data_IF_902585500268
#
_entry.id   IF_902585500268
#
_cell.length_a   1.000
_cell.length_b   1.000
_cell.length_c   1.000
_cell.angle_alpha   90.00
_cell.angle_beta   90.00
_cell.angle_gamma   90.00
#
_symmetry.space_group_name_H-M   'P 1'
#
loop_
_entity.id
_entity.type
_entity.pdbx_description
1 polymer ?
#
# COMPACT_ATOMS: atom_id res chain seq x y z
N UNK A 1 -8.75 -43.28 2.07
CA UNK A 1 -8.92 -42.15 2.69
C UNK A 1 -7.59 -41.37 2.08
N UNK A 2 -6.51 -40.87 2.74
CA UNK A 2 -6.05 -40.69 2.36
C UNK A 2 -5.47 -40.32 0.89
N UNK A 3 -5.50 -40.84 0.21
CA UNK A 3 -5.39 -40.88 -1.29
C UNK A 3 -6.71 -39.99 -1.92
N UNK A 4 -7.79 -40.15 -0.85
CA UNK A 4 -8.71 -40.16 -1.70
C UNK A 4 -8.89 -37.92 -1.42
N UNK A 5 -8.51 -38.29 -0.19
CA UNK A 5 -8.51 -36.77 0.61
C UNK A 5 -7.39 -35.63 -0.05
N UNK A 6 -6.27 -36.32 -0.98
CA UNK A 6 -5.53 -35.44 -1.14
C UNK A 6 -5.55 -35.56 -2.89
N UNK A 7 -6.33 -36.13 -3.60
CA UNK A 7 -7.59 -36.46 -4.82
C UNK A 7 -8.13 -35.17 -4.58
N UNK A 8 -8.95 -35.15 -4.00
CA UNK A 8 -9.96 -34.36 -3.93
C UNK A 8 -9.83 -32.77 -3.76
N UNK A 9 -8.56 -32.86 -2.73
CA UNK A 9 -7.63 -31.75 -2.31
C UNK A 9 -7.12 -30.94 -3.73
N UNK A 10 -6.49 -32.03 -4.56
CA UNK A 10 -5.47 -31.23 -5.87
C UNK A 10 -6.94 -31.02 -6.54
N UNK A 11 -8.35 -31.78 -7.05
CA UNK A 11 -9.71 -31.04 -7.85
C UNK A 11 -9.93 -29.80 -7.03
N UNK A 12 -10.33 -29.64 -5.96
CA UNK A 12 -10.25 -28.26 -5.58
C UNK A 12 -9.89 -27.24 -5.34
N UNK A 13 -8.47 -27.79 -5.65
CA UNK A 13 -7.45 -26.64 -5.76
C UNK A 13 -7.26 -26.02 -7.02
N UNK A 14 -7.43 -27.41 -8.29
CA UNK A 14 -7.68 -26.95 -9.41
C UNK A 14 -8.18 -25.72 -9.65
N UNK A 15 -9.61 -25.93 -9.34
CA UNK A 15 -10.65 -24.90 -9.18
C UNK A 15 -10.53 -23.69 -8.27
N UNK A 16 -10.67 -23.62 -7.39
CA UNK A 16 -10.27 -22.71 -6.23
C UNK A 16 -9.08 -22.14 -6.23
N UNK A 17 -8.01 -22.25 -6.74
CA UNK A 17 -6.77 -21.97 -6.99
C UNK A 17 -5.88 -21.92 -5.95
N UNK A 18 -6.68 -21.59 -4.69
CA UNK A 18 -5.89 -21.23 -3.16
C UNK A 18 -6.91 -22.19 -2.22
N UNK A 19 -6.21 -22.83 -1.22
CA UNK A 19 -7.28 -23.33 -0.24
C UNK A 19 -7.97 -22.32 0.86
N UNK A 20 -8.54 -22.47 1.79
CA UNK A 20 -8.68 -20.93 2.60
C UNK A 20 -7.94 -20.69 3.26
N UNK A 21 -6.91 -21.41 3.43
CA UNK A 21 -5.25 -20.70 4.32
C UNK A 21 -5.72 -21.03 5.79
N UNK A 22 -6.31 -22.44 6.43
CA UNK A 22 -6.00 -22.69 7.36
C UNK A 22 -4.67 -23.24 7.95
N UNK A 23 -4.93 -23.04 9.06
CA UNK A 23 -3.48 -24.24 10.13
C UNK A 23 -3.57 -25.42 9.83
N UNK A 24 -3.09 -26.35 10.08
CA UNK A 24 -2.91 -27.67 9.91
C UNK A 24 -3.74 -28.39 11.41
N UNK A 25 -3.25 -27.39 12.57
CA UNK A 25 -4.22 -27.43 13.79
C UNK A 25 -5.90 -27.18 13.80
N UNK A 26 -6.16 -26.14 12.85
CA UNK A 26 -7.67 -26.37 12.85
C UNK A 26 -7.86 -27.43 11.93
N UNK A 27 -7.50 -27.70 10.80
CA UNK A 27 -8.25 -29.48 10.69
C UNK A 27 -8.03 -30.54 11.44
N UNK A 28 -7.32 -30.32 12.06
CA UNK A 28 -7.07 -31.64 13.10
C UNK A 28 -8.22 -31.12 14.16
N UNK A 29 -8.59 -30.06 14.82
CA UNK A 29 -9.38 -29.80 15.44
C UNK A 29 -10.43 -30.18 15.20
N UNK A 30 -10.94 -29.89 14.07
CA UNK A 30 -11.89 -30.41 13.01
C UNK A 30 -11.92 -31.87 12.88
N UNK A 31 -11.62 -32.44 12.81
CA UNK A 31 -11.37 -33.78 12.50
C UNK A 31 -11.42 -34.58 13.85
N UNK A 32 -10.98 -33.72 15.00
CA UNK A 32 -10.75 -34.35 16.28
C UNK A 32 -12.34 -34.19 16.81
N UNK A 33 -13.35 -33.39 17.05
CA UNK A 33 -14.05 -32.78 16.79
C UNK A 33 -15.42 -33.87 16.21
N UNK A 34 -15.02 -33.80 15.20
CA UNK A 34 -15.82 -35.01 13.95
C UNK A 34 -15.99 -36.27 15.00
N UNK A 35 -15.12 -36.75 14.94
CA UNK A 35 -14.06 -38.00 16.09
C UNK A 35 -14.99 -38.21 17.17
N UNK A 36 -15.34 -37.15 18.20
CA UNK A 36 -16.07 -36.93 18.86
C UNK A 36 -17.22 -36.86 19.14
N UNK A 37 -17.56 -36.53 17.85
CA UNK A 37 -19.39 -36.26 17.71
C UNK A 37 -19.85 -37.75 16.87
N UNK A 38 -18.86 -38.36 16.19
CA UNK A 38 -19.08 -39.67 15.78
C UNK A 38 -19.65 -40.92 16.91
N UNK A 39 -17.99 -40.79 17.86
CA UNK A 39 -18.23 -41.74 19.24
C UNK A 39 -19.27 -40.87 19.95
N UNK A 40 -19.75 -39.82 20.17
CA UNK A 40 -21.27 -39.72 21.20
C UNK A 40 -22.33 -40.42 20.43
N UNK A 41 -22.34 -40.45 19.60
CA UNK A 41 -23.75 -40.35 18.48
C UNK A 41 -23.64 -42.39 18.51
N UNK A 42 -22.96 -42.94 18.64
CA UNK A 42 -22.55 -44.05 18.49
C UNK A 42 -22.41 -45.13 19.89
N UNK A 43 -22.78 -44.16 21.01
CA UNK A 43 -21.82 -44.49 22.58
C UNK A 43 -22.73 -45.52 23.07
N UNK A 44 -24.23 -45.50 22.66
CA UNK A 44 -25.11 -46.42 23.12
C UNK A 44 -25.14 -48.20 22.36
N UNK A 45 -23.69 -48.00 21.35
CA UNK A 45 -23.41 -48.96 20.24
C UNK A 45 -22.36 -49.54 20.17
N UNK A 46 -21.76 -49.28 21.52
CA UNK A 46 -19.89 -49.52 21.59
C UNK A 46 -19.51 -51.27 20.94
N UNK A 47 -20.17 -51.93 20.56
CA UNK A 47 -19.78 -53.39 19.54
C UNK A 47 -19.55 -52.41 18.48
N UNK A 48 -20.65 -51.41 17.21
CA UNK A 48 -20.21 -51.79 16.39
C UNK A 48 -19.55 -50.34 15.98
N UNK A 49 -18.62 -49.52 17.18
CA UNK A 49 -17.69 -48.64 17.05
C UNK A 49 -16.27 -49.90 17.44
N UNK A 50 -15.98 -50.48 18.06
CA UNK A 50 -15.02 -51.62 17.73
C UNK A 50 -15.14 -52.14 16.43
N UNK A 51 -16.22 -52.51 16.01
CA UNK A 51 -16.16 -52.98 14.89
C UNK A 51 -15.46 -52.46 13.90
N UNK A 52 -16.05 -51.14 13.71
CA UNK A 52 -15.17 -50.43 12.50
C UNK A 52 -14.34 -49.19 12.90
N UNK A 53 -13.51 -49.29 14.05
CA UNK A 53 -12.98 -48.53 14.93
C UNK A 53 -11.89 -48.11 13.13
N UNK A 54 -11.18 -48.95 12.46
CA UNK A 54 -10.32 -48.85 11.52
C UNK A 54 -11.16 -47.85 10.55
N UNK A 55 -12.34 -48.24 9.79
CA UNK A 55 -12.88 -47.00 8.76
C UNK A 55 -13.23 -45.89 9.76
N UNK A 56 -13.19 -45.97 11.02
CA UNK A 56 -13.52 -44.64 11.73
C UNK A 56 -12.20 -44.23 11.83
N UNK A 57 -11.17 -44.73 12.26
CA UNK A 57 -9.82 -43.98 12.18
C UNK A 57 -9.19 -43.65 10.42
N UNK A 58 -10.01 -44.24 9.57
CA UNK A 58 -9.30 -43.84 8.07
C UNK A 58 -9.97 -42.85 7.81
N UNK A 59 -11.76 -42.70 8.18
CA UNK A 59 -12.16 -41.14 8.03
C UNK A 59 -11.77 -40.00 8.18
N UNK A 60 -11.36 -40.13 9.61
CA UNK A 60 -10.79 -39.06 10.73
C UNK A 60 -9.92 -38.21 9.78
N UNK A 61 -8.69 -39.54 9.15
CA UNK A 61 -7.79 -38.91 8.22
C UNK A 61 -8.19 -38.35 7.53
N UNK A 62 -9.48 -38.12 6.58
CA UNK A 62 -9.60 -37.79 5.68
C UNK A 62 -9.53 -35.73 5.59
N UNK A 63 -10.51 -35.66 6.61
CA UNK A 63 -10.16 -34.53 6.96
C UNK A 63 -9.03 -33.79 6.72
N UNK A 64 -7.93 -34.25 7.25
CA UNK A 64 -6.16 -34.16 7.47
C UNK A 64 -5.38 -34.03 6.34
N UNK A 65 -6.16 -35.33 5.24
CA UNK A 65 -5.12 -35.11 4.43
C UNK A 65 -5.83 -34.03 3.19
N UNK A 66 -7.40 -33.90 3.14
CA UNK A 66 -8.00 -33.20 2.67
C UNK A 66 -7.13 -31.44 2.70
N UNK A 67 -7.21 -31.26 4.01
CA UNK A 67 -6.85 -29.77 4.63
C UNK A 67 -5.32 -29.88 4.61
N UNK A 68 -4.45 -30.71 4.47
CA UNK A 68 -2.92 -30.89 4.20
C UNK A 68 -2.54 -30.45 2.67
N UNK A 69 -3.43 -30.96 1.82
CA UNK A 69 -3.52 -31.17 0.27
C UNK A 69 -3.99 -29.82 0.40
N UNK A 70 -4.71 -29.05 0.19
CA UNK A 70 -5.38 -27.31 0.45
C UNK A 70 -4.37 -26.72 0.66
N UNK A 71 -3.10 -27.19 1.42
CA UNK A 71 -2.42 -25.97 1.91
C UNK A 71 -1.10 -26.27 0.92
N UNK A 72 -1.17 -27.06 -0.10
CA UNK A 72 0.14 -27.48 -1.34
C UNK A 72 0.10 -27.02 -2.49
N UNK A 73 -1.43 -25.29 -2.31
CA UNK A 73 -1.49 -24.41 -3.30
C UNK A 73 -0.01 -24.10 -3.74
N UNK A 74 -0.63 -23.69 -5.19
CA UNK A 74 0.85 -23.15 -5.94
C UNK A 74 1.27 -21.64 -5.25
N UNK A 75 2.92 -21.55 -5.43
CA UNK A 75 2.83 -20.01 -4.85
C UNK A 75 2.29 -18.73 -5.40
N UNK A 76 2.45 -17.96 -4.69
CA UNK A 76 1.26 -16.75 -4.98
C UNK A 76 2.30 -15.97 -5.61
N UNK A 77 2.38 -15.45 -6.30
CA UNK A 77 2.69 -13.97 -7.37
C UNK A 77 1.89 -12.69 -6.98
N UNK A 78 2.14 -12.38 -6.58
CA UNK A 78 1.99 -10.55 -5.73
C UNK A 78 1.86 -9.46 -6.80
N UNK A 79 0.89 -9.09 -7.39
CA UNK A 79 0.80 -7.54 -8.76
C UNK A 79 0.61 -7.00 -7.69
N UNK A 80 1.15 -5.23 -7.97
CA UNK A 80 1.16 -3.87 -7.45
C UNK A 80 0.14 -3.53 -7.94
N UNK A 81 -0.32 -2.80 -7.81
CA UNK A 81 -1.58 -1.92 -8.82
C UNK A 81 -1.11 -0.39 -8.45
N UNK A 82 -0.49 0.35 -8.97
CA UNK A 82 -0.05 1.62 -8.16
C UNK A 82 -0.95 2.76 -9.20
N UNK A 83 -1.62 3.89 -8.47
CA UNK A 83 -2.51 5.01 -8.88
C UNK A 83 -1.56 6.12 -7.99
N UNK A 84 -1.06 7.35 -8.62
CA UNK A 84 -0.49 8.39 -8.47
C UNK A 84 -1.56 9.47 -8.36
N UNK A 85 -1.44 9.89 -6.92
CA UNK A 85 -2.63 11.11 -6.92
C UNK A 85 -1.66 11.86 -6.42
N UNK A 86 -1.57 13.44 -7.36
CA UNK A 86 -1.06 14.82 -6.88
C UNK A 86 -2.27 14.87 -5.86
N UNK A 87 -1.48 15.26 -4.69
CA UNK A 87 -2.10 16.43 -3.56
C UNK A 87 -2.08 17.67 -3.74
N UNK A 88 -2.40 18.60 -3.79
CA UNK A 88 -1.80 19.89 -3.13
C UNK A 88 -0.63 19.88 -2.19
N UNK A 89 0.29 20.49 -1.89
CA UNK A 89 1.57 20.56 -1.35
C UNK A 89 0.49 21.24 -0.27
N UNK A 90 0.88 20.53 1.01
CA UNK A 90 0.33 21.29 2.04
C UNK A 90 1.51 21.99 2.77
N UNK A 91 0.96 23.34 2.22
CA UNK A 91 2.19 24.17 2.37
C UNK A 91 2.73 24.12 4.02
N UNK A 92 4.32 23.89 3.80
CA UNK A 92 5.30 23.80 5.14
C UNK A 92 5.39 25.31 5.41
N UNK A 93 3.97 25.60 6.44
CA UNK A 93 3.82 26.74 6.97
C UNK A 93 4.82 27.02 7.97
N UNK A 94 6.11 27.45 7.55
CA UNK A 94 6.79 28.08 8.04
C UNK A 94 6.60 29.40 8.94
N UNK A 95 6.37 28.60 10.53
CA UNK A 95 6.74 29.80 11.14
C UNK A 95 4.89 30.39 11.44
N UNK A 96 3.96 30.04 12.00
CA UNK A 96 3.00 30.73 13.02
C UNK A 96 3.41 29.96 14.57
N UNK A 97 3.90 30.40 15.51
CA UNK A 97 3.62 30.37 16.67
C UNK A 97 2.61 30.84 16.80
N UNK A 98 1.75 30.10 17.64
CA UNK A 98 0.61 30.61 18.24
C UNK A 98 0.90 32.22 19.00
N UNK A 99 0.79 32.78 18.72
CA UNK A 99 0.84 34.41 19.34
C UNK A 99 -0.40 34.44 19.82
N UNK A 100 -1.22 33.88 20.86
CA UNK A 100 -2.42 34.47 21.32
C UNK A 100 -2.44 36.35 21.43
N UNK A 101 -3.21 36.99 20.49
CA UNK A 101 -3.14 38.27 20.88
C UNK A 101 -4.01 38.57 22.46
N UNK A 102 -3.16 39.08 23.39
CA UNK A 102 -3.09 39.81 24.61
C UNK A 102 -3.82 40.85 24.30
N UNK A 103 -5.04 41.28 24.62
CA UNK A 103 -5.72 42.67 24.16
C UNK A 103 -5.13 43.65 25.09
N UNK A 104 -4.13 43.49 25.77
CA UNK A 104 -3.88 44.39 26.81
C UNK A 104 -2.64 45.26 26.74
N UNK A 105 -1.95 45.23 25.50
CA UNK A 105 -0.46 45.57 25.29
C UNK A 105 -1.20 47.09 25.21
N UNK A 106 -0.86 47.97 25.88
CA UNK A 106 -1.27 49.31 25.87
C UNK A 106 0.16 49.77 24.73
N UNK A 107 -0.20 50.35 23.73
CA UNK A 107 0.86 51.65 22.96
C UNK A 107 1.63 52.91 23.58
N UNK A 108 2.52 52.51 23.74
CA UNK A 108 3.72 53.79 23.78
C UNK A 108 4.33 54.00 22.29
N UNK A 109 3.98 55.77 22.67
CA UNK A 109 4.37 55.91 20.78
C UNK A 109 5.80 56.16 20.48
N UNK A 110 5.81 56.07 19.00
CA UNK A 110 6.75 56.16 18.20
C UNK A 110 6.84 55.88 16.84
N UNK A 111 6.77 57.17 16.16
CA UNK A 111 6.66 57.11 14.28
C UNK A 111 7.61 56.28 13.48
N UNK A 112 6.97 56.19 12.34
CA UNK A 112 7.18 55.99 11.19
C UNK A 112 8.30 54.87 11.06
N UNK A 113 7.22 53.84 9.99
CA UNK A 113 7.72 53.25 8.87
C UNK A 113 6.92 52.63 8.24
N UNK A 114 6.43 53.93 7.35
CA UNK A 114 6.06 53.41 6.09
C UNK A 114 7.10 53.24 5.07
N UNK A 115 7.80 51.81 5.60
CA UNK A 115 8.64 50.62 4.42
C UNK A 115 7.71 49.95 3.41
N UNK A 116 7.21 50.63 2.23
CA UNK A 116 6.18 50.10 1.27
C UNK A 116 6.64 48.58 1.44
N UNK A 117 5.60 47.79 0.94
CA UNK A 117 5.42 46.39 0.39
C UNK A 117 6.42 46.17 -1.19
N UNK A 118 8.04 45.88 -0.63
CA UNK A 118 8.52 45.45 -2.00
C UNK A 118 8.27 44.47 -2.26
N UNK A 119 7.40 44.17 -3.12
CA UNK A 119 7.24 43.00 -4.36
C UNK A 119 6.86 41.47 -3.47
N UNK A 120 6.58 41.28 -2.88
CA UNK A 120 5.92 40.20 -2.53
C UNK A 120 5.34 39.69 -4.40
N UNK A 121 6.38 38.74 -4.27
CA UNK A 121 6.01 37.70 -6.04
C UNK A 121 4.86 36.77 -5.41
N UNK A 122 3.27 37.65 -5.61
CA UNK A 122 2.57 36.52 -5.41
C UNK A 122 2.75 35.52 -6.47
N UNK A 123 3.33 34.18 -5.89
CA UNK A 123 2.99 33.06 -6.72
C UNK A 123 1.57 32.87 -6.74
N UNK A 124 0.97 32.64 -7.67
CA UNK A 124 -0.90 32.40 -7.90
C UNK A 124 -1.10 31.01 -6.91
N UNK A 125 -2.15 31.04 -6.39
CA UNK A 125 -2.61 30.24 -5.53
C UNK A 125 -2.85 28.65 -6.51
N UNK A 126 -2.40 28.86 -7.93
CA UNK A 126 -2.71 27.64 -9.03
C UNK A 126 -1.33 26.54 -8.69
N UNK A 127 -1.58 25.79 -7.90
CA UNK A 127 -1.34 24.02 -8.10
C UNK A 127 0.18 24.43 -7.79
N UNK A 128 0.42 24.11 -7.10
CA UNK A 128 1.82 23.15 -6.25
C UNK A 128 1.67 22.19 -5.88
N UNK A 129 1.68 21.18 -6.48
CA UNK A 129 1.46 19.95 -5.85
C UNK A 129 2.83 19.39 -5.92
N UNK A 130 3.02 18.92 -4.65
CA UNK A 130 4.47 18.57 -4.35
C UNK A 130 4.93 17.57 -3.71
N UNK A 131 3.57 17.04 -2.90
CA UNK A 131 3.05 15.92 -2.45
C UNK A 131 2.60 14.53 -3.13
N UNK A 132 3.43 13.86 -3.95
CA UNK A 132 3.02 12.35 -4.53
C UNK A 132 2.38 11.57 -4.01
N UNK A 133 1.62 11.31 -3.56
CA UNK A 133 0.64 10.13 -2.77
C UNK A 133 0.98 8.48 -4.27
N UNK A 134 1.46 7.99 -3.72
CA UNK A 134 1.50 6.27 -4.18
C UNK A 134 0.62 5.29 -3.53
N UNK A 135 -0.92 5.40 -3.93
CA UNK A 135 -1.77 3.97 -3.64
C UNK A 135 -1.51 2.92 -4.21
N UNK A 136 -0.49 2.17 -3.54
CA UNK A 136 -0.27 0.75 -4.07
C UNK A 136 -0.75 -0.08 -3.35
N UNK A 137 -1.83 -0.46 -3.93
CA UNK A 137 -2.37 -1.90 -3.94
C UNK A 137 -1.76 -3.07 -4.06
N UNK A 138 -1.58 -4.17 -3.41
CA UNK A 138 -0.95 -5.69 -3.44
C UNK A 138 -1.71 -6.68 -3.39
N UNK A 139 -1.98 -6.96 -4.59
CA UNK A 139 -3.23 -7.88 -4.68
C UNK A 139 -2.52 -9.50 -4.77
N UNK A 140 -3.17 -10.48 -4.02
CA UNK A 140 -2.01 -11.94 -4.29
C UNK A 140 -3.17 -12.53 -5.12
N UNK A 141 -1.90 -12.92 -6.57
CA UNK A 141 -2.52 -13.84 -7.63
C UNK A 141 -1.99 -15.49 -7.57
N UNK A 142 -2.81 -16.44 -8.23
CA UNK A 142 -2.25 -17.68 -8.57
C UNK A 142 -2.61 -17.94 -10.31
N UNK A 143 -1.89 -18.65 -10.76
CA UNK A 143 -2.10 -18.72 -12.27
C UNK A 143 -3.07 -19.67 -12.38
N UNK A 144 -4.01 -19.44 -13.28
CA UNK A 144 -5.27 -20.31 -13.23
C UNK A 144 -4.55 -21.25 -14.83
N UNK A 145 -5.46 -22.64 -14.39
CA UNK A 145 -4.78 -23.81 -15.38
C UNK A 145 -5.25 -23.21 -17.03
N UNK A 146 -6.34 -22.32 -16.45
CA UNK A 146 -7.10 -21.63 -18.60
C UNK A 146 -6.16 -20.29 -19.10
N UNK A 147 -5.60 -19.76 -18.48
CA UNK A 147 -4.07 -19.01 -18.69
C UNK A 147 -4.74 -17.50 -18.76
N UNK A 148 -5.48 -17.46 -17.57
CA UNK A 148 -5.75 -15.89 -16.71
C UNK A 148 -4.86 -16.11 -15.17
N UNK A 149 -5.04 -14.93 -14.69
CA UNK A 149 -4.62 -14.97 -13.20
C UNK A 149 -5.47 -14.84 -12.00
N UNK A 150 -5.87 -15.84 -11.60
CA UNK A 150 -7.00 -15.69 -10.07
C UNK A 150 -6.64 -15.18 -8.85
N UNK A 151 -7.72 -13.85 -8.21
CA UNK A 151 -7.37 -13.64 -7.22
C UNK A 151 -7.88 -13.92 -6.17
N UNK A 152 -7.35 -14.87 -5.51
CA UNK A 152 -7.87 -15.60 -4.31
C UNK A 152 -7.63 -14.55 -2.91
N UNK A 153 -8.71 -14.41 -2.38
CA UNK A 153 -8.80 -14.17 -1.23
C UNK A 153 -9.00 -14.78 0.20
N UNK A 154 -8.29 -15.01 0.97
CA UNK A 154 -8.36 -15.83 2.67
C UNK A 154 -9.70 -15.98 3.22
N UNK A 155 -10.11 -16.93 3.67
CA UNK A 155 -11.27 -17.22 4.56
C UNK A 155 -11.93 -18.06 4.39
N UNK A 156 -12.98 -18.75 4.73
CA UNK A 156 -13.69 -20.39 4.27
C UNK A 156 -14.81 -19.43 3.10
N UNK A 157 -15.46 -18.25 3.68
CA UNK A 157 -16.98 -17.81 2.59
C UNK A 157 -15.84 -17.85 1.23
N UNK A 158 -14.70 -16.79 0.90
CA UNK A 158 -14.74 -16.72 -0.35
C UNK A 158 -14.12 -18.02 -1.06
N UNK A 159 -13.44 -19.03 -0.06
CA UNK A 159 -13.06 -20.55 -0.48
C UNK A 159 -14.64 -21.24 -1.04
N UNK A 160 -15.38 -21.16 -0.69
CA UNK A 160 -16.50 -22.13 -0.83
C UNK A 160 -17.11 -21.17 -1.96
N UNK A 161 -17.01 -19.50 -1.88
CA UNK A 161 -18.05 -19.31 -3.49
C UNK A 161 -17.01 -19.77 -4.20
N UNK A 162 -15.77 -19.69 -4.29
CA UNK A 162 -14.87 -20.41 -5.39
C UNK A 162 -15.04 -21.90 -5.84
N UNK A 163 -15.38 -22.56 -5.16
CA UNK A 163 -15.96 -23.68 -5.59
C UNK A 163 -17.20 -24.34 -6.33
N UNK A 164 -18.44 -23.26 -6.15
CA UNK A 164 -19.45 -23.20 -7.07
C UNK A 164 -19.26 -22.34 -7.80
N UNK A 165 -18.75 -20.62 -7.46
CA UNK A 165 -18.50 -19.47 -8.32
C UNK A 165 -17.18 -19.48 -8.46
N UNK A 166 -17.23 -18.14 -9.67
CA UNK A 166 -15.89 -18.28 -11.12
C UNK A 166 -15.28 -17.25 -10.19
N UNK A 167 -14.39 -17.30 -9.83
CA UNK A 167 -12.96 -16.44 -9.03
C UNK A 167 -13.05 -14.92 -10.08
N UNK A 168 -12.99 -13.90 -9.04
CA UNK A 168 -12.05 -12.73 -9.75
C UNK A 168 -10.87 -13.38 -11.04
N UNK A 169 -10.67 -12.83 -12.48
CA UNK A 169 -10.09 -13.45 -12.91
C UNK A 169 -9.30 -12.04 -13.69
N UNK A 170 -8.27 -11.64 -13.63
CA UNK A 170 -7.62 -11.14 -14.11
C UNK A 170 -7.11 -11.30 -15.61
N UNK A 171 -7.62 -10.62 -16.57
CA UNK A 171 -6.96 -11.48 -17.89
C UNK A 171 -5.67 -10.31 -18.10
N UNK A 172 -4.65 -10.64 -18.19
CA UNK A 172 -3.66 -10.04 -18.83
C UNK A 172 -3.30 -9.78 -20.68
N UNK A 173 -3.98 -9.72 -20.89
CA UNK A 173 -4.26 -8.87 -21.88
C UNK A 173 -4.51 -7.49 -21.95
N UNK A 174 -5.31 -7.04 -21.14
CA UNK A 174 -5.77 -5.91 -20.72
C UNK A 174 -4.77 -5.14 -20.07
N UNK A 175 -3.92 -5.35 -19.43
CA UNK A 175 -2.78 -5.45 -18.96
C UNK A 175 -1.27 -4.34 -19.62
N UNK A 176 -2.03 -3.26 -20.24
CA UNK A 176 -0.85 -2.74 -21.48
C UNK A 176 0.17 -2.15 -21.03
N UNK A 177 0.20 -2.02 -19.63
CA UNK A 177 1.27 -0.98 -18.93
C UNK A 177 1.95 -1.68 -17.85
N UNK A 178 1.88 -2.70 -18.41
CA UNK A 178 2.91 -3.54 -17.22
C UNK A 178 4.32 -3.52 -17.34
N UNK A 179 4.72 -3.62 -16.08
CA UNK A 179 6.39 -3.52 -15.48
C UNK A 179 6.75 -4.49 -15.37
N UNK A 180 7.78 -5.66 -15.12
CA UNK A 180 8.01 -6.68 -14.64
C UNK A 180 9.08 -6.01 -13.49
N UNK A 181 8.73 -5.70 -11.93
CA UNK A 181 9.68 -5.77 -10.60
C UNK A 181 10.12 -6.50 -10.03
N UNK A 182 11.33 -6.51 -9.77
CA UNK A 182 11.98 -7.32 -8.16
C UNK A 182 12.18 -6.87 -7.56
N UNK A 183 11.14 -7.24 -6.28
CA UNK A 183 11.51 -7.39 -4.98
C UNK A 183 9.84 -8.09 -4.63
N UNK A 184 9.39 -6.65 -3.61
CA UNK A 184 7.87 -7.77 -2.86
C UNK A 184 6.64 -7.62 -3.70
N UNK A 185 6.75 -7.81 -5.22
CA UNK A 185 5.68 -7.66 -6.11
C UNK A 185 6.95 -8.59 -7.26
N UNK A 186 6.05 -9.00 -8.40
CA UNK A 186 6.31 -9.76 -9.65
C UNK A 186 6.20 -9.16 -10.49
N UNK A 187 5.18 -8.00 -10.42
CA UNK A 187 4.50 -7.37 -11.22
C UNK A 187 3.84 -6.24 -10.69
N UNK A 188 3.96 -4.79 -11.53
CA UNK A 188 3.57 -3.78 -11.20
C UNK A 188 2.76 -2.84 -12.39
N UNK A 189 1.72 -2.82 -12.43
CA UNK A 189 0.68 -2.04 -13.37
C UNK A 189 0.19 -0.43 -12.72
N UNK A 190 0.41 0.47 -13.81
CA UNK A 190 -0.27 1.56 -13.75
C UNK A 190 -1.47 1.62 -13.73
N UNK A 191 -2.69 2.55 -13.20
CA UNK A 191 -3.30 2.57 -13.27
C UNK A 191 -3.61 4.00 -13.41
N UNK A 192 -4.88 4.17 -13.89
CA UNK A 192 -5.27 5.72 -14.12
C UNK A 192 -5.31 6.78 -12.85
N UNK A 193 -4.75 7.93 -12.79
CA UNK A 193 -4.33 8.65 -11.57
C UNK A 193 -5.58 9.05 -11.60
N UNK A 194 -6.72 9.71 -11.87
CA UNK A 194 -8.58 10.17 -12.37
C UNK A 194 -8.97 9.14 -11.81
N UNK A 195 -9.14 8.15 -11.78
CA UNK A 195 -10.12 7.23 -11.22
C UNK A 195 -9.82 7.27 -9.13
N UNK A 196 -11.26 7.12 -9.15
CA UNK A 196 -10.94 7.20 -7.36
C UNK A 196 -10.72 6.36 -6.69
N UNK A 197 -10.49 4.68 -7.27
CA UNK A 197 -9.94 3.68 -6.53
C UNK A 197 -8.74 3.13 -7.16
N UNK A 198 -7.74 3.15 -6.53
CA UNK A 198 -6.45 1.90 -7.87
C UNK A 198 -7.50 0.58 -8.13
N UNK A 199 -7.84 -0.02 -7.28
CA UNK A 199 -8.59 -1.11 -8.11
C UNK A 199 -9.76 -1.17 -7.06
N UNK A 200 -11.19 -1.54 -7.54
CA UNK A 200 -12.27 -2.09 -6.92
C UNK A 200 -12.13 -3.67 -7.49
N UNK A 201 -11.24 -4.48 -6.47
CA UNK A 201 -11.32 -5.75 -5.78
C UNK A 201 -12.59 -6.59 -5.52
N UNK A 202 -13.85 -6.88 -5.75
CA UNK A 202 -14.43 -7.75 -5.24
C UNK A 202 -15.17 -9.26 -5.33
N UNK A 203 -14.23 -9.62 -4.30
CA UNK A 203 -13.84 -11.32 -4.06
C UNK A 203 -15.30 -12.02 -4.59
N UNK A 204 -14.96 -13.06 -4.97
CA UNK A 204 -16.45 -13.85 -4.55
C UNK A 204 -16.87 -14.24 -3.49
N UNK A 205 -17.94 -14.25 -2.99
CA UNK A 205 -18.60 -14.36 -2.02
C UNK A 205 -19.79 -14.93 -1.73
N UNK A 206 -19.92 -15.33 -0.48
CA UNK A 206 -21.35 -16.28 -0.30
C UNK A 206 -22.30 -15.04 0.13
N UNK A 207 -23.67 -15.22 -0.29
CA UNK A 207 -24.54 -14.31 -0.25
C UNK A 207 -25.42 -15.41 0.56
N UNK A 208 -26.08 -14.56 1.46
CA UNK A 208 -27.12 -15.61 2.24
C UNK A 208 -28.22 -15.04 1.38
N UNK A 209 -29.30 -16.28 1.04
CA UNK A 209 -30.40 -16.28 0.17
C UNK A 209 -31.49 -17.21 1.46
N UNK A 210 -32.85 -16.33 1.04
CA UNK A 210 -34.00 -17.16 1.81
C UNK A 210 -33.99 -18.60 0.76
N UNK A 211 -34.53 -19.86 1.69
CA UNK A 211 -34.28 -20.78 0.50
C UNK A 211 -35.53 -21.23 -0.11
N UNK A 212 -35.76 -21.38 -1.57
CA UNK A 212 -36.92 -21.59 -2.37
C UNK A 212 -37.48 -20.24 -3.08
N UNK A 213 -37.20 -19.50 -1.81
CA UNK A 213 -37.93 -18.05 -2.64
C UNK A 213 -37.36 -17.44 -4.21
N UNK A 214 -36.16 -17.61 -4.24
CA UNK A 214 -35.42 -17.43 -5.75
C UNK A 214 -36.25 -18.00 -6.85
N UNK A 215 -36.73 -18.74 -6.56
CA UNK A 215 -37.55 -19.61 -7.34
C UNK A 215 -38.84 -18.96 -8.54
N UNK A 216 -39.26 -18.01 -7.34
CA UNK A 216 -40.38 -17.00 -7.57
C UNK A 216 -40.10 -16.29 -8.95
N UNK A 217 -40.91 -16.47 -10.04
CA UNK A 217 -40.77 -15.14 -11.30
C UNK A 217 -40.64 -13.93 -10.19
N UNK A 218 -40.27 -13.11 -10.98
CA UNK A 218 -39.89 -11.47 -10.21
C UNK A 218 -41.19 -10.88 -11.19
N UNK A 219 -42.12 -10.72 -9.67
CA UNK A 219 -43.43 -10.29 -10.71
C UNK A 219 -42.71 -8.71 -11.50
N UNK A 220 -43.74 -8.83 -12.70
CA UNK A 220 -44.02 -7.46 -13.31
C UNK A 220 -44.26 -6.81 -13.06
N UNK A 221 -44.05 -5.64 -13.04
CA UNK A 221 -43.71 -4.25 -12.12
C UNK A 221 -45.82 -4.21 -12.20
N UNK A 222 -46.37 -4.35 -10.96
CA UNK A 222 -47.14 -3.83 -10.44
C UNK A 222 -48.35 -4.85 -10.05
N UNK A 223 -47.61 -5.56 -10.10
CA UNK A 223 -48.36 -7.22 -9.74
C UNK A 223 -47.93 -7.92 -8.18
N UNK A 224 -48.69 -8.18 -7.26
CA UNK A 224 -48.65 -8.54 -6.22
C UNK A 224 -48.59 -10.15 -6.34
N UNK A 225 -47.64 -10.97 -6.13
CA UNK A 225 -47.76 -11.84 -6.00
C UNK A 225 -48.84 -12.98 -4.96
N UNK A 226 -49.36 -13.83 -5.57
CA UNK A 226 -51.01 -14.34 -5.04
C UNK A 226 -50.86 -14.54 -3.40
N UNK A 227 -51.45 -14.82 -2.73
CA UNK A 227 -51.70 -15.28 -1.13
C UNK A 227 -51.26 -16.39 -1.28
N UNK A 228 -51.94 -17.42 -2.11
CA UNK A 228 -51.69 -18.95 -2.30
C UNK A 228 -50.80 -19.20 -2.13
N UNK A 229 -49.79 -18.39 -3.71
CA UNK A 229 -48.31 -18.17 -3.85
C UNK A 229 -47.38 -17.98 -3.16
N UNK A 230 -47.77 -17.20 -2.46
CA UNK A 230 -46.74 -16.82 -0.84
C UNK A 230 -46.91 -18.08 0.20
N UNK A 231 -48.58 -18.66 0.61
CA UNK A 231 -48.33 -19.34 1.35
C UNK A 231 -47.56 -20.92 0.72
N UNK A 232 -47.79 -21.53 -0.28
CA UNK A 232 -47.06 -22.60 -0.53
C UNK A 232 -45.81 -22.36 -0.25
N UNK A 233 -44.95 -20.85 -0.92
CA UNK A 233 -43.71 -20.67 -0.48
C UNK A 233 -43.07 -21.11 0.99
N UNK A 234 -43.82 -19.88 1.60
CA UNK A 234 -43.84 -20.33 3.04
C UNK A 234 -43.67 -21.90 3.93
N UNK A 235 -44.59 -22.25 3.36
CA UNK A 235 -44.29 -23.86 3.96
C UNK A 235 -43.65 -24.45 3.34
N UNK A 236 -43.10 -24.49 1.83
CA UNK A 236 -41.84 -24.86 1.88
C UNK A 236 -40.83 -24.50 2.47
N UNK A 237 -40.51 -23.23 2.47
CA UNK A 237 -39.17 -22.66 3.37
C UNK A 237 -39.05 -23.37 4.55
N UNK A 238 -40.60 -23.18 5.12
CA UNK A 238 -40.40 -24.19 6.54
C UNK A 238 -39.94 -25.81 6.42
N UNK A 239 -40.36 -26.36 5.40
CA UNK A 239 -39.89 -27.83 5.13
C UNK A 239 -38.66 -27.79 4.96
N UNK A 240 -37.62 -27.17 3.72
CA UNK A 240 -36.47 -26.99 4.20
C UNK A 240 -35.86 -26.75 5.15
N UNK A 241 -36.47 -25.34 5.91
CA UNK A 241 -35.93 -25.08 7.47
C UNK A 241 -35.68 -26.31 8.26
N UNK A 242 -36.58 -27.59 7.95
CA UNK A 242 -37.07 -28.63 8.72
C UNK A 242 -35.95 -29.72 8.70
N UNK A 243 -34.92 -29.27 7.05
CA UNK A 243 -34.04 -30.34 6.45
C UNK A 243 -33.60 -31.05 7.99
N UNK A 244 -32.70 -30.60 8.38
CA UNK A 244 -31.68 -30.93 9.81
C UNK A 244 -32.54 -32.10 10.21
N UNK A 245 -34.08 -31.78 11.06
CA UNK A 245 -34.84 -32.70 11.76
C UNK A 245 -35.11 -33.58 10.91
N UNK A 246 -35.83 -33.75 9.87
CA UNK A 246 -36.46 -34.58 8.65
C UNK A 246 -34.90 -35.38 8.27
N UNK A 247 -33.59 -35.14 8.52
CA UNK A 247 -32.35 -35.94 8.37
C UNK A 247 -32.34 -36.64 9.76
N UNK A 248 -32.66 -36.18 10.92
CA UNK A 248 -32.36 -36.54 12.05
C UNK A 248 -33.05 -38.01 11.73
N UNK A 249 -34.73 -38.08 11.97
CA UNK A 249 -35.43 -39.09 11.56
C UNK A 249 -35.02 -40.06 11.00
N UNK A 250 -34.77 -39.28 9.94
CA UNK A 250 -34.32 -40.67 8.56
C UNK A 250 -33.28 -41.23 8.70
N UNK A 251 -32.04 -40.33 9.24
CA UNK A 251 -30.84 -41.12 9.84
C UNK A 251 -30.75 -42.13 10.72
N UNK A 252 -31.74 -41.82 11.88
CA UNK A 252 -32.31 -43.04 12.95
C UNK A 252 -32.79 -44.09 12.32
N UNK A 253 -33.98 -43.96 11.57
CA UNK A 253 -34.70 -45.14 10.83
C UNK A 253 -34.09 -45.75 9.94
N UNK A 254 -33.59 -45.39 9.19
CA UNK A 254 -32.57 -46.37 8.44
C UNK A 254 -31.17 -46.90 8.08
N UNK A 255 -30.14 -45.87 9.00
CA UNK A 255 -28.81 -46.19 9.55
C UNK A 255 -28.27 -46.29 10.92
N UNK A 256 -29.68 -46.08 11.50
CA UNK A 256 -29.39 -46.04 13.27
C UNK A 256 -28.18 -44.87 13.89
N UNK A 257 -27.95 -43.90 12.90
CA UNK A 257 -27.21 -42.48 13.23
C UNK A 257 -27.92 -41.18 13.19
N UNK A 258 -28.67 -40.99 13.67
CA UNK A 258 -29.59 -39.95 13.57
C UNK A 258 -28.73 -38.51 13.29
N UNK A 259 -27.60 -38.64 13.96
CA UNK A 259 -26.60 -37.34 13.97
C UNK A 259 -26.32 -37.21 12.62
N UNK A 260 -26.03 -38.50 11.80
CA UNK A 260 -25.13 -38.35 10.20
C UNK A 260 -26.38 -37.78 9.44
N UNK A 261 -27.41 -38.37 9.27
CA UNK A 261 -28.72 -37.78 8.63
C UNK A 261 -29.18 -36.10 9.16
N UNK A 262 -28.81 -35.78 10.37
CA UNK A 262 -29.08 -34.39 10.87
C UNK A 262 -27.91 -33.50 9.81
N UNK A 263 -26.97 -33.91 10.23
CA UNK A 263 -25.69 -33.38 9.50
C UNK A 263 -26.19 -33.12 7.78
N UNK A 264 -26.44 -34.35 7.21
CA UNK A 264 -26.64 -34.41 5.89
C UNK A 264 -27.86 -33.33 5.50
N UNK A 265 -28.76 -33.30 6.40
CA UNK A 265 -29.75 -32.57 6.23
C UNK A 265 -29.37 -31.05 6.31
N UNK A 266 -28.14 -30.57 7.17
CA UNK A 266 -27.63 -29.50 7.24
C UNK A 266 -27.20 -28.90 5.72
N UNK A 267 -26.14 -30.09 5.59
CA UNK A 267 -25.17 -29.45 4.20
C UNK A 267 -26.34 -29.33 3.12
N UNK A 268 -27.50 -30.13 2.79
CA UNK A 268 -28.66 -29.84 1.83
C UNK A 268 -29.27 -28.26 2.33
N UNK A 269 -29.44 -28.05 3.43
CA UNK A 269 -29.97 -26.80 4.07
C UNK A 269 -28.61 -25.27 3.42
N UNK A 270 -27.84 -26.02 3.70
CA UNK A 270 -26.44 -24.99 3.21
C UNK A 270 -26.56 -24.27 1.97
N UNK A 271 -26.23 -25.77 1.23
CA UNK A 271 -26.52 -25.73 -0.38
C UNK A 271 -27.39 -25.21 -0.63
N UNK A 272 -28.81 -24.96 -0.33
CA UNK A 272 -30.37 -24.04 -0.60
C UNK A 272 -29.81 -22.56 -0.20
N UNK A 273 -29.70 -22.49 0.70
CA UNK A 273 -29.63 -21.07 1.20
C UNK A 273 -28.72 -20.06 1.05
N UNK A 274 -27.20 -20.71 0.47
CA UNK A 274 -26.21 -19.69 -0.10
C UNK A 274 -26.24 -19.88 -1.24
N UNK A 275 -26.14 -18.61 -1.94
CA UNK A 275 -25.79 -18.50 -3.28
C UNK A 275 -24.47 -17.70 -3.14
N UNK A 276 -23.51 -18.64 -4.36
CA UNK A 276 -22.08 -17.98 -4.85
C UNK A 276 -22.45 -16.78 -6.02
N UNK A 277 -21.68 -16.14 -5.58
CA UNK A 277 -21.59 -14.65 -6.25
C UNK A 277 -20.29 -14.94 -7.22
N UNK A 278 -20.04 -14.44 -8.00
CA UNK A 278 -19.21 -14.45 -8.50
C UNK A 278 -18.07 -13.24 -8.53
N UNK A 279 -16.57 -13.42 -8.66
CA UNK A 279 -15.46 -12.42 -8.16
C UNK A 279 -15.47 -11.46 -9.52
N UNK A 280 -15.55 -9.99 -9.12
CA UNK A 280 -15.04 -9.02 -10.83
C UNK A 280 -14.01 -8.36 -9.59
N UNK A 281 -12.68 -7.73 -10.39
CA UNK A 281 -11.72 -6.94 -10.91
C UNK A 281 -12.21 -6.52 -11.78
N UNK A 282 -11.91 -4.78 -11.43
CA UNK A 282 -12.32 -3.61 -12.45
C UNK A 282 -11.28 -2.65 -12.15
N UNK A 283 -10.52 -2.18 -13.44
CA UNK A 283 -9.50 -1.31 -12.96
C UNK A 283 -9.36 -0.58 -14.21
N UNK A 284 -9.06 0.72 -14.03
CA UNK A 284 -8.47 1.73 -15.36
C UNK A 284 -6.80 1.46 -15.91
N UNK A 285 -6.27 1.00 -16.93
CA UNK A 285 -4.77 1.08 -17.21
C UNK A 285 -4.61 2.24 -17.25
N UNK A 286 -3.83 3.12 -17.31
CA UNK A 286 -2.83 4.26 -17.13
C UNK A 286 -3.00 4.22 -18.60
N UNK A 287 -3.03 5.72 -19.37
CA UNK A 287 -2.47 6.09 -20.72
C UNK A 287 -0.68 5.51 -20.61
N UNK A 288 -0.54 5.54 -21.74
CA UNK A 288 0.22 5.12 -22.10
C UNK A 288 1.86 5.54 -22.26
N UNK A 289 1.11 7.25 -21.97
CA UNK A 289 2.70 8.41 -21.81
C UNK A 289 2.46 8.58 -20.61
N UNK A 290 2.03 7.81 -19.53
CA UNK A 290 2.53 8.04 -18.52
C UNK A 290 3.39 7.25 -17.60
N UNK A 291 3.54 6.62 -18.41
CA UNK A 291 4.41 5.53 -17.79
C UNK A 291 5.96 5.99 -18.84
N UNK A 292 5.28 6.65 -19.85
CA UNK A 292 6.94 7.24 -20.61
C UNK A 292 7.55 8.91 -19.77
N UNK A 293 6.40 9.29 -19.50
CA UNK A 293 6.55 10.75 -18.59
C UNK A 293 7.08 10.66 -17.30
N UNK A 294 6.86 9.08 -15.96
CA UNK A 294 7.15 8.80 -15.09
C UNK A 294 9.06 8.73 -15.29
N UNK A 295 9.37 7.42 -16.45
CA UNK A 295 10.34 7.68 -16.50
C UNK A 295 11.61 8.67 -16.70
N UNK A 296 11.03 9.85 -17.85
CA UNK A 296 11.63 10.78 -17.95
C UNK A 296 11.62 11.92 -16.67
N UNK A 297 10.43 11.58 -15.73
CA UNK A 297 10.72 12.56 -14.84
C UNK A 297 11.70 11.77 -13.82
N UNK A 298 11.73 10.56 -13.74
CA UNK A 298 12.78 9.90 -13.03
C UNK A 298 14.19 10.44 -12.91
N UNK A 299 14.73 10.34 -14.65
CA UNK A 299 15.62 10.62 -14.81
C UNK A 299 15.96 11.70 -15.03
N UNK A 300 15.24 12.75 -15.25
CA UNK A 300 15.35 14.33 -14.72
C UNK A 300 16.15 14.47 -13.28
N UNK A 301 15.13 13.96 -12.61
CA UNK A 301 15.26 14.10 -10.89
C UNK A 301 16.75 13.64 -10.76
N UNK A 302 17.05 12.43 -11.31
CA UNK A 302 18.41 11.83 -10.59
C UNK A 302 19.64 12.55 -11.68
N UNK A 303 19.25 13.36 -12.83
CA UNK A 303 20.63 14.48 -13.78
C UNK A 303 20.89 15.68 -12.87
N UNK A 304 19.43 16.17 -12.23
CA UNK A 304 19.60 17.18 -11.46
C UNK A 304 20.29 17.10 -9.71
N UNK A 305 20.07 15.37 -9.24
CA UNK A 305 20.80 14.95 -8.12
C UNK A 305 22.12 15.25 -8.19
N UNK A 306 22.69 14.78 -9.62
CA UNK A 306 23.94 14.60 -9.95
C UNK A 306 24.43 15.79 -10.12
N UNK A 307 23.81 16.91 -10.92
CA UNK A 307 23.92 18.50 -11.11
C UNK A 307 24.20 19.15 -9.90
N UNK A 308 23.44 19.37 -8.69
CA UNK A 308 23.30 19.10 -7.55
C UNK A 308 25.02 19.10 -6.50
N UNK A 309 25.20 17.26 -6.91
CA UNK A 309 26.54 16.90 -6.21
C UNK A 309 27.90 17.44 -7.24
N UNK A 310 27.75 17.96 -9.02
CA UNK A 310 28.64 18.21 -8.90
C UNK A 310 28.79 20.13 -8.39
N UNK A 311 27.87 20.81 -8.40
CA UNK A 311 27.89 21.74 -7.97
C UNK A 311 28.77 21.74 -6.58
N UNK A 312 28.13 20.99 -5.47
CA UNK A 312 28.88 21.12 -4.58
C UNK A 312 30.37 20.54 -4.07
N UNK A 313 30.66 19.80 -4.71
CA UNK A 313 31.90 19.32 -5.27
C UNK A 313 33.13 20.59 -6.21
N UNK A 314 32.21 21.20 -7.22
CA UNK A 314 33.11 22.78 -7.23
C UNK A 314 33.17 23.66 -6.03
N UNK A 315 32.17 23.87 -5.61
CA UNK A 315 32.24 24.73 -4.24
C UNK A 315 33.00 24.52 -3.34
N UNK A 316 33.12 22.96 -3.36
CA UNK A 316 34.35 22.76 -2.41
C UNK A 316 35.50 23.05 -2.85
N UNK A 317 36.03 22.45 -3.93
CA UNK A 317 37.08 23.03 -4.81
C UNK A 317 37.57 23.97 -4.87
N UNK A 318 36.35 25.45 -5.17
CA UNK A 318 36.53 26.51 -5.19
C UNK A 318 36.92 27.02 -4.14
N UNK A 319 36.55 26.86 -2.71
CA UNK A 319 36.82 26.70 -1.32
C UNK A 319 38.20 26.40 -1.28
N UNK A 320 38.62 25.45 -1.62
CA UNK A 320 40.01 25.01 -1.40
C UNK A 320 41.10 25.81 -1.96
N UNK A 321 41.02 25.96 -3.39
CA UNK A 321 41.50 27.53 -3.99
C UNK A 321 41.68 28.55 -3.65
N UNK A 322 40.40 29.34 -3.16
CA UNK A 322 40.72 30.12 -2.82
C UNK A 322 41.39 30.77 -1.23
N UNK A 323 41.29 29.36 -0.61
CA UNK A 323 41.53 29.37 1.03
C UNK A 323 43.19 29.22 0.44
N UNK A 324 43.58 27.93 -0.35
CA UNK A 324 45.37 27.85 -0.53
C UNK A 324 45.58 29.50 -1.40
N UNK A 325 45.22 29.94 -2.14
CA UNK A 325 45.05 31.46 -2.63
C UNK A 325 45.62 32.90 -1.61
N UNK A 326 44.67 32.12 -0.37
CA UNK A 326 44.73 33.25 0.59
C UNK A 326 45.91 33.35 1.71
N UNK A 327 46.37 31.96 1.45
CA UNK A 327 47.51 31.18 2.57
C UNK A 327 48.35 31.58 2.06
N UNK A 328 48.60 31.83 0.38
CA UNK A 328 49.74 31.81 0.26
C UNK A 328 49.74 33.09 0.09
N UNK A 329 48.95 34.24 -0.22
CA UNK A 329 49.46 35.78 0.25
C UNK A 329 49.47 35.84 1.42
N UNK A 330 49.00 35.70 2.01
CA UNK A 330 49.07 35.75 3.83
C UNK A 330 50.98 35.46 4.00
N UNK A 331 51.47 34.20 3.42
CA UNK A 331 52.71 33.57 3.60
C UNK A 331 53.40 34.97 3.14
N UNK A 332 53.12 35.42 1.81
CA UNK A 332 54.01 36.51 1.20
C UNK A 332 54.33 37.66 1.75
N UNK A 333 52.97 38.01 2.19
CA UNK A 333 53.48 39.07 3.49
C UNK A 333 53.90 39.01 4.28
N UNK A 334 53.84 37.91 5.06
CA UNK A 334 54.53 38.15 6.04
C UNK A 334 56.33 38.10 5.94
N UNK A 335 56.30 37.42 4.28
CA UNK A 335 57.85 37.45 3.77
C UNK A 335 58.11 38.78 3.94
N UNK A 336 57.37 39.74 3.06
CA UNK A 336 57.36 40.79 2.67
C UNK A 336 58.03 41.55 4.05
N UNK A 337 57.04 41.53 5.17
CA UNK A 337 57.11 42.49 6.39
C UNK A 337 58.14 42.06 7.09
N UNK A 338 58.93 40.86 7.02
CA UNK A 338 60.16 40.08 7.48
C UNK A 338 61.24 40.72 6.67
N UNK A 339 61.46 40.87 5.34
CA UNK A 339 62.32 41.40 4.47
C UNK A 339 62.15 43.10 4.61
N UNK A 340 61.18 43.64 4.56
CA UNK A 340 61.32 45.31 5.36
C UNK A 340 61.95 45.62 6.18
N UNK A 341 61.62 44.46 7.31
CA UNK A 341 62.07 44.67 8.84
C UNK A 341 63.55 44.86 8.88
N UNK A 342 64.05 43.45 8.17
CA UNK A 342 65.63 43.45 7.84
C UNK A 342 66.43 44.55 7.03
N UNK A 343 65.56 45.00 6.10
CA UNK A 343 66.19 45.85 5.26
C UNK A 343 66.10 47.52 5.95
N UNK A 344 65.20 47.22 6.89
CA UNK A 344 65.21 49.01 7.63
C UNK A 344 66.06 48.33 8.71
N UNK A 345 66.04 47.48 9.57
CA UNK A 345 67.33 47.43 10.69
C UNK A 345 68.55 47.41 10.04
N UNK A 346 68.91 46.66 8.71
CA UNK A 346 70.16 47.07 8.45
C UNK A 346 70.75 48.51 7.80
N UNK A 347 69.64 49.21 7.02
CA UNK A 347 69.55 50.49 6.65
C UNK A 347 70.10 51.50 8.24
N UNK A 348 69.70 51.25 9.05
CA UNK A 348 68.83 51.54 10.22
C UNK A 348 70.62 51.42 10.99
N UNK A 349 71.24 50.20 10.68
CA UNK A 349 71.96 49.55 11.82
C UNK A 349 71.57 49.41 13.06
N UNK A 350 70.08 49.61 13.79
CA UNK A 350 69.98 49.67 14.52
C UNK A 350 68.71 47.98 14.81
N UNK A 351 69.43 47.31 15.97
CA UNK A 351 67.51 45.96 16.15
C UNK A 351 66.70 46.66 16.15
N UNK A 352 65.91 46.67 15.63
CA UNK A 352 64.63 46.95 15.85
C UNK A 352 63.62 46.17 16.63
N UNK A 353 64.14 45.15 17.68
CA UNK A 353 63.92 44.60 19.24
C UNK A 353 64.10 45.62 20.28
N UNK A 354 65.10 46.60 20.15
CA UNK A 354 65.60 47.21 20.87
C UNK A 354 64.52 48.80 21.86
N UNK A 355 64.41 49.31 20.37
CA UNK A 355 63.18 50.47 20.40
C UNK A 355 61.71 50.00 20.79
N UNK A 356 61.54 49.04 21.16
CA UNK A 356 60.05 48.43 21.79
C UNK A 356 58.69 48.75 20.78
N UNK A 357 59.12 48.60 19.53
CA UNK A 357 58.40 48.55 18.42
C UNK A 357 57.45 47.71 18.27
N UNK A 358 58.00 46.37 19.45
CA UNK A 358 56.75 45.11 18.61
C UNK A 358 55.50 45.11 19.06
N UNK A 359 54.81 45.62 19.79
CA UNK A 359 53.18 45.30 20.27
C UNK A 359 52.28 46.18 19.65
N UNK A 360 52.36 46.66 18.46
CA UNK A 360 51.56 47.84 17.66
C UNK A 360 51.37 47.43 16.06
N UNK A 361 52.28 46.58 15.56
CA UNK A 361 52.23 46.58 14.19
C UNK A 361 52.03 45.15 13.85
N UNK A 362 50.95 44.33 14.14
CA UNK A 362 51.10 43.28 14.05
C UNK A 362 49.74 42.71 14.05
N UNK A 363 48.59 42.91 14.99
CA UNK A 363 47.53 42.08 15.34
C UNK A 363 46.23 43.43 15.67
N UNK A 364 45.25 43.48 14.95
CA UNK A 364 44.07 44.07 14.86
C UNK A 364 43.77 44.14 13.53
N UNK A 365 43.92 43.25 12.70
CA UNK A 365 42.66 42.32 11.32
C UNK A 365 41.17 42.39 12.63
N UNK A 366 40.88 43.02 12.92
CA UNK A 366 39.33 42.59 13.31
C UNK A 366 38.28 41.62 12.26
N UNK A 367 38.17 40.61 12.56
CA UNK A 367 37.13 40.45 11.56
C UNK A 367 35.65 41.78 11.83
N UNK A 368 35.51 42.60 11.03
CA UNK A 368 34.54 42.92 11.10
C UNK A 368 33.45 42.32 9.99
N UNK A 369 32.32 41.49 10.68
CA UNK A 369 31.39 40.78 9.78
C UNK A 369 31.03 41.77 8.73
N UNK A 370 31.55 41.52 7.48
CA UNK A 370 30.92 41.59 6.14
C UNK A 370 29.81 41.45 5.95
N UNK A 371 28.54 41.91 6.61
CA UNK A 371 27.05 42.50 6.17
C UNK A 371 26.93 43.70 4.62
N UNK A 372 26.30 42.82 3.89
CA UNK A 372 26.63 43.10 2.38
C UNK A 372 25.49 44.39 2.61
N UNK A 373 25.77 44.92 1.63
CA UNK A 373 24.83 46.28 1.02
C UNK A 373 25.30 47.37 1.48
N UNK A 374 25.29 48.42 0.65
CA UNK A 374 24.23 48.85 -0.71
C UNK A 374 24.97 50.17 -1.31
N UNK A 375 25.37 50.45 -2.86
CA UNK A 375 25.63 51.57 -3.13
C UNK A 375 26.33 51.90 -4.41
N UNK A 376 25.72 51.54 -5.25
CA UNK A 376 26.54 52.16 -6.64
C UNK A 376 25.40 53.35 -7.40
N UNK A 377 26.18 54.28 -7.91
CA UNK A 377 25.67 55.29 -8.16
C UNK A 377 24.71 55.56 -9.77
N UNK A 378 23.53 55.79 -10.17
CA UNK A 378 23.58 56.27 -11.15
C UNK A 378 24.67 56.60 -12.04
N UNK A 379 24.50 56.15 -13.40
CA UNK A 379 24.36 56.24 -14.78
C UNK A 379 22.94 56.47 -15.68
N UNK A 380 22.17 57.21 -15.57
CA UNK A 380 21.62 57.90 -17.02
C UNK A 380 22.29 57.50 -18.46
N UNK A 381 21.06 56.81 -19.38
CA UNK A 381 21.08 56.32 -20.78
C UNK A 381 19.82 56.86 -21.32
N UNK A 382 19.56 58.45 -21.64
CA UNK A 382 18.75 58.83 -22.14
C UNK A 382 18.27 58.05 -23.61
N UNK A 383 16.95 57.43 -24.07
CA UNK A 383 16.55 57.94 -25.07
C UNK A 383 15.26 56.49 -24.99
N UNK A 384 13.77 57.49 -25.30
CA UNK A 384 13.35 58.24 -26.49
C UNK A 384 12.77 57.63 -27.53
N UNK A 385 11.83 58.29 -27.94
CA UNK A 385 10.72 57.44 -29.06
C UNK A 385 9.83 56.61 -28.41
N UNK A 386 8.01 57.02 -28.40
CA UNK A 386 7.24 57.42 -29.20
C UNK A 386 6.21 56.63 -29.64
N UNK A 387 5.22 56.94 -29.51
CA UNK A 387 3.74 56.56 -30.17
C UNK A 387 3.07 55.47 -29.08
#
# INVERSE_FOLDING_TARGET
AIVIGLSGARATLKRTGRGPGYSLGTWGFVSGVGILLALAGLYYELAVVVEHLDILMGMSLLPIAYGGGLRMSPPLERIAFERKELTEAVSLRRGESEEKADPDAVPDGGSDSTSKATDRVGLDDDGYFDELYEDLKLLPTVRAPTGGRLLPKKGIRPFFARLFSDAAKLDLSDLRTRVRVSGSASQKVYVDPEGETAVDHRPAHLRRRMPVWHRLPEPVDGESLSPITRGLYAALTLAVLALPLIGWHVGGAVANVPFVGAFVGLLLLAVESYEAVDGSISFEPAPRHDVTADASLTVLQSEHADAKTLEEYEEIAWSERTSTALEARDVDSRRDASMMRRLLEEDLRMDLGVMGLDENAGTEIDRAPLDEEEGRDDRDDTEGDDE
#
